data_IF_602472764390
#
_entry.id   IF_602472764390
#
_cell.length_a   1.000
_cell.length_b   1.000
_cell.length_c   1.000
_cell.angle_alpha   90.00
_cell.angle_beta   90.00
_cell.angle_gamma   90.00
#
_symmetry.space_group_name_H-M   'P 1'
#
loop_
_entity.id
_entity.type
_entity.pdbx_description
1 polymer ?
#
# COMPACT_ATOMS: atom_id res chain seq x y z
N UNK A 1 1.25 0.82 -2.99
CA UNK A 1 -0.15 -0.13 -2.55
C UNK A 1 0.12 -1.26 -2.48
N UNK A 2 -0.51 -1.95 -1.54
CA UNK A 2 -0.54 -3.76 -1.49
C UNK A 2 -1.78 -3.53 -2.27
N UNK A 3 -1.60 -4.93 -3.33
CA UNK A 3 -3.04 -5.49 -4.19
C UNK A 3 -2.59 -6.96 -3.79
N UNK A 4 -2.26 -7.48 -2.54
CA UNK A 4 -1.97 -9.06 -2.14
C UNK A 4 -3.62 -9.63 -1.90
N UNK A 5 -4.02 -10.74 -1.78
CA UNK A 5 -5.40 -11.24 -1.89
C UNK A 5 -5.72 -11.05 -0.54
N UNK A 6 -4.87 -11.02 0.57
CA UNK A 6 -5.20 -10.41 1.73
C UNK A 6 -5.91 -8.97 2.07
N UNK A 7 -5.76 -8.25 1.20
CA UNK A 7 -6.80 -6.96 0.53
C UNK A 7 -8.21 -7.41 0.14
N UNK A 8 -8.16 -7.97 0.23
CA UNK A 8 -9.53 -8.46 -0.20
C UNK A 8 -10.93 -8.69 1.07
N UNK A 9 -9.99 -9.03 2.36
CA UNK A 9 -10.98 -9.20 3.33
C UNK A 9 -11.84 -8.42 3.69
N UNK A 10 -13.30 -8.22 4.32
CA UNK A 10 -13.89 -7.35 4.42
C UNK A 10 -14.16 -6.92 6.10
N UNK A 11 -13.03 -6.37 6.53
CA UNK A 11 -12.98 -5.81 8.21
C UNK A 11 -13.12 -4.27 7.23
N UNK A 12 -13.13 -4.08 5.96
CA UNK A 12 -13.36 -2.58 5.64
C UNK A 12 -14.55 -2.57 4.57
N UNK A 13 -15.38 -1.57 4.64
CA UNK A 13 -16.47 -1.69 3.47
C UNK A 13 -16.04 -1.15 2.36
N UNK A 14 -16.22 -1.54 0.80
CA UNK A 14 -16.86 -3.58 1.25
C UNK A 14 -15.49 -3.78 0.71
N UNK A 15 -14.35 -3.73 0.97
CA UNK A 15 -13.01 -4.72 1.16
C UNK A 15 -11.99 -3.62 2.09
N UNK A 16 -10.84 -4.28 2.09
CA UNK A 16 -9.19 -3.08 2.51
C UNK A 16 -8.94 -2.84 1.03
N UNK A 17 -8.72 -3.33 -0.17
CA UNK A 17 -8.48 -2.45 -1.34
C UNK A 17 -9.26 -1.37 -1.70
N UNK A 18 -10.33 -1.68 -1.73
CA UNK A 18 -11.50 -0.36 -2.05
C UNK A 18 -11.36 0.55 -1.04
N UNK A 19 -11.22 0.59 0.41
CA UNK A 19 -10.68 1.61 1.11
C UNK A 19 -9.36 2.01 1.16
N UNK A 20 -8.30 1.21 0.89
CA UNK A 20 -7.01 1.83 0.73
C UNK A 20 -6.85 2.68 -1.09
N UNK A 21 -8.08 2.48 -2.09
CA UNK A 21 -7.89 3.15 -2.87
C UNK A 21 -8.62 4.26 -2.47
N UNK A 22 -9.33 4.60 -2.02
CA UNK A 22 -10.27 5.41 -1.15
C UNK A 22 -9.48 6.44 -0.69
N UNK A 23 -8.76 6.16 0.24
CA UNK A 23 -7.69 6.83 1.09
C UNK A 23 -6.94 7.71 0.32
N UNK A 24 -6.11 6.75 -0.67
CA UNK A 24 -5.17 7.29 -1.37
C UNK A 24 -5.60 8.64 -2.99
N UNK A 25 -6.50 8.39 -3.49
CA UNK A 25 -7.30 9.32 -4.00
C UNK A 25 -7.57 10.42 -3.30
N UNK A 26 -8.48 10.40 -1.77
CA UNK A 26 -8.54 11.61 -1.58
C UNK A 26 -7.17 12.09 -0.95
N UNK A 27 -6.03 11.25 -0.78
CA UNK A 27 -4.85 12.06 -0.45
C UNK A 27 -4.03 12.86 -2.22
N UNK A 28 -4.30 12.09 -3.33
CA UNK A 28 -4.35 12.94 -4.42
C UNK A 28 -4.46 14.18 -4.47
N UNK A 29 -5.96 14.04 -4.32
CA UNK A 29 -6.90 15.00 -4.18
C UNK A 29 -6.79 16.63 -3.59
N UNK A 30 -6.10 15.76 -2.46
CA UNK A 30 -6.00 17.40 -1.77
C UNK A 30 -4.48 17.86 -1.85
N UNK A 31 -3.54 17.30 -2.93
CA UNK A 31 -2.50 18.14 -3.58
C UNK A 31 -2.37 18.23 -4.67
N UNK A 32 -2.73 19.79 -5.38
CA UNK A 32 -2.81 19.72 -6.96
C UNK A 32 -1.62 19.92 -7.21
N UNK A 33 -0.57 20.15 -6.74
CA UNK A 33 0.67 20.96 -6.77
C UNK A 33 1.87 19.81 -6.80
N UNK A 34 1.48 18.49 -6.25
CA UNK A 34 2.75 17.68 -6.02
C UNK A 34 2.61 16.51 -7.19
N UNK A 35 3.99 16.15 -7.71
CA UNK A 35 4.43 15.25 -8.87
C UNK A 35 4.09 13.73 -7.67
N UNK A 36 3.40 12.78 -8.02
CA UNK A 36 2.97 11.97 -7.72
C UNK A 36 3.03 10.39 -8.28
N UNK A 37 3.64 9.40 -8.17
CA UNK A 37 3.33 8.13 -8.97
C UNK A 37 2.81 7.43 -8.19
N UNK A 38 2.32 5.87 -8.54
CA UNK A 38 1.93 4.72 -8.31
C UNK A 38 2.91 3.18 -8.38
N UNK A 39 3.04 3.02 -6.98
CA UNK A 39 3.34 1.71 -7.29
C UNK A 39 2.63 0.44 -6.54
N UNK A 40 2.36 -0.67 -7.27
CA UNK A 40 1.39 -1.29 -6.72
C UNK A 40 2.44 -2.55 -6.63
N UNK A 41 2.33 -3.57 -5.49
CA UNK A 41 3.13 -4.93 -5.06
C UNK A 41 1.71 -6.11 -4.63
N UNK A 42 2.69 -7.32 -4.70
CA UNK A 42 1.73 -8.18 -4.04
C UNK A 42 3.35 -9.36 -3.95
N UNK A 43 3.27 -10.40 -4.40
CA UNK A 43 4.67 -11.18 -4.44
C UNK A 43 5.96 -10.52 -5.15
N UNK A 44 5.15 -9.59 -6.08
CA UNK A 44 6.35 -8.89 -7.56
C UNK A 44 5.72 -7.37 -6.92
N UNK A 45 6.26 -6.30 -7.40
CA UNK A 45 5.96 -5.31 -7.69
C UNK A 45 6.27 -4.42 -9.18
N UNK A 46 5.53 -3.50 -9.28
CA UNK A 46 5.47 -2.61 -10.73
C UNK A 46 5.15 -1.45 -10.74
N UNK A 47 5.14 -0.60 -11.25
CA UNK A 47 4.99 0.88 -11.74
C UNK A 47 3.80 0.92 -12.40
N UNK A 48 2.24 1.19 -11.75
CA UNK A 48 1.42 1.75 -12.21
C UNK A 48 1.31 2.97 -12.65
N UNK A 49 1.44 3.84 -12.21
CA UNK A 49 2.08 5.41 -12.89
C UNK A 49 3.07 5.79 -12.66
N UNK A 50 3.82 6.22 -13.34
CA UNK A 50 5.43 7.34 -13.02
C UNK A 50 4.60 8.78 -12.62
N UNK A 51 5.77 9.32 -12.14
CA UNK A 51 5.59 10.77 -11.04
C UNK A 51 5.08 11.64 -12.29
N UNK A 52 4.01 12.29 -12.04
CA UNK A 52 3.10 12.68 -12.69
C UNK A 52 2.29 14.35 -12.10
N UNK A 53 2.33 14.97 -12.88
CA UNK A 53 1.39 16.36 -11.88
C UNK A 53 -0.31 15.99 -12.47
N UNK A 54 -0.23 15.13 -13.70
CA UNK A 54 -1.64 15.02 -13.61
C UNK A 54 -2.55 14.15 -13.03
N UNK A 55 -3.44 14.42 -12.25
CA UNK A 55 -4.48 14.36 -11.53
C UNK A 55 -5.57 13.31 -12.11
N UNK A 56 -5.89 13.23 -13.06
CA UNK A 56 -7.02 12.73 -13.84
C UNK A 56 -6.61 11.57 -14.14
N UNK A 57 -4.96 11.34 -14.89
CA UNK A 57 -4.70 9.89 -14.94
C UNK A 57 -4.22 9.61 -13.66
N UNK A 58 -3.62 9.92 -12.49
CA UNK A 58 -3.25 9.80 -11.28
C UNK A 58 -4.94 8.92 -10.54
N UNK A 59 -5.56 9.43 -10.89
CA UNK A 59 -7.09 8.78 -9.80
C UNK A 59 -7.42 7.90 -10.65
N UNK A 60 -7.47 7.57 -12.20
CA UNK A 60 -8.23 6.62 -13.30
C UNK A 60 -7.35 5.30 -12.69
N UNK A 61 -5.80 5.59 -13.12
CA UNK A 61 -5.19 4.13 -12.95
C UNK A 61 -5.42 3.94 -11.54
N UNK A 62 -5.46 5.00 -9.83
CA UNK A 62 -5.56 4.18 -9.19
C UNK A 62 -7.46 3.17 -9.11
N UNK A 63 -7.94 4.04 -10.04
CA UNK A 63 -9.56 3.14 -9.49
C UNK A 63 -9.20 1.87 -10.27
N UNK A 64 -8.27 1.94 -11.83
CA UNK A 64 -8.18 0.52 -12.55
C UNK A 64 -7.35 -0.66 -11.48
N UNK A 65 -6.89 -0.50 -10.09
CA UNK A 65 -6.19 -1.27 -9.75
C UNK A 65 -6.91 -2.33 -9.15
N UNK A 66 -6.60 -3.86 -8.84
CA UNK A 66 -6.94 -5.01 -8.72
C UNK A 66 -6.04 -5.66 -8.32
N UNK A 67 -6.83 -6.58 -7.50
CA UNK A 67 -5.89 -7.57 -6.96
C UNK A 67 -5.78 -8.99 -7.70
N UNK A 68 -4.99 -9.96 -7.77
CA UNK A 68 -4.41 -10.78 -8.53
C UNK A 68 -4.18 -10.78 -10.13
N UNK A 69 -3.94 -9.69 -10.40
CA UNK A 69 -3.22 -9.51 -11.93
C UNK A 69 -1.37 -9.25 -11.74
N UNK A 70 -0.80 -9.68 -10.34
CA UNK A 70 0.36 -9.63 -10.34
C UNK A 70 0.11 -11.66 -9.48
N UNK A 71 1.83 -12.31 -9.21
CA UNK A 71 1.42 -13.77 -8.47
C UNK A 71 1.35 -12.97 -6.87
N UNK A 72 0.28 -13.74 -6.07
CA UNK A 72 0.17 -13.82 -4.74
C UNK A 72 1.46 -13.68 -4.05
N UNK A 73 1.23 -13.31 -2.98
CA UNK A 73 2.10 -12.64 -2.03
C UNK A 73 2.37 -11.52 -1.63
N UNK A 74 3.30 -11.11 -0.47
CA UNK A 74 3.03 -9.55 -0.02
C UNK A 74 4.97 -9.12 0.15
N UNK A 75 5.07 -8.48 -0.93
CA UNK A 75 6.74 -8.33 -0.86
C UNK A 75 6.35 -6.87 -0.93
N UNK A 76 6.53 -6.50 0.30
CA UNK A 76 6.69 -4.85 1.46
C UNK A 76 7.77 -3.98 0.83
N UNK A 77 8.89 -5.10 1.01
CA UNK A 77 10.41 -4.82 0.77
C UNK A 77 10.61 -4.33 -0.69
N UNK A 78 10.11 -5.09 -1.78
CA UNK A 78 10.43 -5.08 -3.24
C UNK A 78 9.46 -4.03 -3.45
N UNK A 79 8.22 -4.03 -2.79
CA UNK A 79 7.31 -2.39 -2.96
C UNK A 79 7.96 -1.36 -2.76
N UNK A 80 8.48 -1.08 -1.75
CA UNK A 80 9.13 -0.06 -0.94
C UNK A 80 10.58 0.32 -2.03
N UNK A 81 11.43 -0.65 -1.86
CA UNK A 81 12.39 -0.76 -2.97
C UNK A 81 11.97 0.13 -4.32
N UNK A 82 11.15 -0.11 -4.80
CA UNK A 82 10.69 -0.28 -6.25
C UNK A 82 10.38 1.12 -6.30
N UNK A 83 9.06 1.70 -4.87
CA UNK A 83 8.79 3.31 -4.90
C UNK A 83 9.81 4.13 -4.72
N UNK A 84 10.57 3.95 -3.71
CA UNK A 84 12.36 4.86 -3.83
C UNK A 84 12.79 4.95 -5.14
N UNK A 85 13.40 4.15 -5.91
CA UNK A 85 13.90 3.99 -7.21
C UNK A 85 13.33 4.66 -8.22
N UNK A 86 12.04 4.96 -7.93
CA UNK A 86 11.10 6.01 -9.27
C UNK A 86 11.47 6.86 -8.89
N UNK A 87 11.71 7.50 -7.45
CA UNK A 87 12.27 9.01 -6.96
C UNK A 87 13.87 9.57 -6.63
N UNK A 88 14.69 8.32 -7.41
CA UNK A 88 16.00 8.72 -7.26
C UNK A 88 16.11 10.02 -8.11
N UNK A 89 15.69 9.78 -9.65
CA UNK A 89 15.67 10.46 -10.85
C UNK A 89 15.33 12.34 -10.56
N UNK A 90 14.47 12.32 -9.08
CA UNK A 90 14.00 13.56 -8.65
C UNK A 90 14.53 14.71 -8.22
N UNK A 91 14.87 15.70 -8.57
CA UNK A 91 15.11 17.20 -8.16
C UNK A 91 14.28 17.52 -7.15
N UNK A 92 13.47 17.26 -6.72
CA UNK A 92 12.73 17.23 -5.57
C UNK A 92 12.76 17.51 -3.72
N UNK A 93 12.98 18.64 -3.16
CA UNK A 93 12.92 19.04 -2.02
C UNK A 93 13.24 18.02 -0.91
N UNK A 94 11.84 17.87 -0.96
CA UNK A 94 11.44 16.54 -0.51
C UNK A 94 10.73 15.48 -1.22
N UNK A 95 11.08 14.56 -0.25
CA UNK A 95 10.76 12.87 -1.15
C UNK A 95 9.70 12.26 0.19
N UNK A 96 8.86 12.07 -0.70
CA UNK A 96 7.62 10.78 0.83
C UNK A 96 6.89 9.60 -0.54
N UNK A 97 7.23 8.82 0.29
CA UNK A 97 6.49 7.39 -0.10
C UNK A 97 5.35 7.30 1.23
N UNK A 98 4.17 6.97 0.47
CA UNK A 98 3.19 6.51 1.41
C UNK A 98 2.86 4.76 0.95
N UNK A 99 3.36 4.61 2.18
CA UNK A 99 2.66 2.40 2.17
C UNK A 99 1.60 2.52 2.82
N UNK A 100 1.04 1.66 1.42
CA UNK A 100 -0.75 1.77 2.27
C UNK A 100 -0.62 0.06 1.88
N UNK A 101 -0.85 -0.73 3.25
CA UNK A 101 -1.01 -1.97 3.23
C UNK A 101 -1.19 -2.73 4.84
N UNK A 102 -1.62 -3.97 5.12
CA UNK A 102 -1.77 -4.65 6.10
C UNK A 102 -0.44 -5.64 6.65
N UNK A 103 0.49 -4.92 5.99
CA UNK A 103 2.03 -5.47 6.77
C UNK A 103 2.36 -6.70 7.57
N UNK A 104 1.91 -7.46 6.98
CA UNK A 104 2.16 -9.00 6.82
C UNK A 104 2.78 -9.41 5.27
N UNK A 105 4.27 -9.22 5.92
CA UNK A 105 5.20 -9.43 4.35
C UNK A 105 5.38 -11.14 4.88
N UNK A 106 5.33 -11.47 3.67
CA UNK A 106 5.46 -13.24 3.60
C UNK A 106 6.51 -13.58 2.20
N UNK A 107 7.03 -12.11 1.41
CA UNK A 107 7.87 -12.64 0.33
C UNK A 107 8.76 -11.09 -0.25
N UNK A 108 9.31 -11.46 -1.09
CA UNK A 108 10.08 -10.79 -2.00
C UNK A 108 11.75 -10.82 -1.17
N UNK A 109 12.88 -10.68 -2.21
CA UNK A 109 14.07 -10.69 -1.91
C UNK A 109 14.72 -9.82 -1.03
N UNK A 110 13.88 -8.17 -0.86
CA UNK A 110 14.36 -7.38 -0.45
C UNK A 110 13.57 -7.44 0.90
N UNK A 111 14.23 -7.66 2.03
CA UNK A 111 13.19 -7.21 3.61
C UNK A 111 12.78 -5.83 3.50
N UNK A 112 11.71 -5.66 3.98
CA UNK A 112 11.13 -4.50 4.74
C UNK A 112 12.19 -3.58 5.28
N UNK A 113 13.00 -4.26 6.28
CA UNK A 113 14.08 -3.52 7.13
C UNK A 113 15.02 -2.85 5.77
N UNK A 114 15.47 -3.68 5.15
CA UNK A 114 16.42 -2.88 4.08
C UNK A 114 15.98 -2.35 3.15
N UNK A 115 14.82 -2.28 2.89
CA UNK A 115 14.36 -1.09 1.92
C UNK A 115 13.85 0.42 2.46
N UNK A 116 14.03 -0.07 4.00
CA UNK A 116 13.67 1.14 4.58
C UNK A 116 14.97 2.21 5.12
N UNK A 117 15.63 1.51 5.27
CA UNK A 117 17.52 1.66 5.29
C UNK A 117 17.69 2.09 4.01
N UNK A 118 17.32 1.93 2.92
CA UNK A 118 17.55 2.07 1.78
C UNK A 118 16.82 4.01 1.37
N UNK A 119 15.59 3.35 1.62
CA UNK A 119 14.82 4.67 1.88
C UNK A 119 15.82 6.05 2.80
N UNK A 120 16.31 5.54 3.86
CA UNK A 120 16.75 6.48 4.70
C UNK A 120 17.83 7.43 3.91
N UNK A 121 18.71 6.38 3.29
CA UNK A 121 19.98 6.94 2.88
C UNK A 121 19.61 7.51 1.55
N UNK A 122 18.41 7.60 1.02
CA UNK A 122 18.12 8.48 -0.16
C UNK A 122 17.33 9.64 -0.20
N UNK A 123 17.45 9.81 1.51
CA UNK A 123 16.70 10.97 1.74
C UNK A 123 14.92 10.63 1.95
N UNK A 124 14.14 9.60 1.76
CA UNK A 124 13.04 9.21 1.37
C UNK A 124 12.26 9.21 2.64
N UNK A 125 11.26 9.76 2.99
CA UNK A 125 10.68 9.62 4.36
C UNK A 125 9.48 8.42 4.01
N UNK A 126 9.07 7.75 4.41
CA UNK A 126 7.97 6.81 4.38
C UNK A 126 7.04 6.59 5.26
N UNK A 127 5.72 7.29 5.17
CA UNK A 127 4.77 7.53 6.00
C UNK A 127 3.99 5.66 5.47
N UNK A 128 3.64 5.23 6.50
CA UNK A 128 2.61 3.73 6.54
C UNK A 128 1.57 3.76 7.37
N UNK A 129 0.56 3.61 6.32
CA UNK A 129 -0.72 3.51 6.61
C UNK A 129 -1.33 2.15 6.53
N UNK A 130 -1.44 1.51 7.89
CA UNK A 130 -2.29 0.02 8.12
C UNK A 130 -3.35 0.09 7.87
N UNK A 131 -4.30 -0.63 7.20
CA UNK A 131 -5.62 -1.25 6.78
C UNK A 131 -5.72 -2.43 6.87
N UNK A 132 -6.71 -2.65 7.85
CA UNK A 132 -6.98 -4.04 8.11
C UNK A 132 -7.44 -4.06 10.00
N UNK A 133 -7.17 -4.97 10.49
CA UNK A 133 -8.05 -5.31 11.95
C UNK A 133 -7.00 -6.62 12.16
N UNK A 134 -6.87 -7.05 13.60
CA UNK A 134 -6.57 -8.70 13.76
C UNK A 134 -8.20 -9.03 14.06
N UNK A 135 -8.23 -10.73 13.98
CA UNK A 135 -8.95 -10.99 14.76
C UNK A 135 -9.43 -11.64 13.67
N UNK A 136 -10.89 -11.68 13.10
CA UNK A 136 -11.87 -12.29 12.19
C UNK A 136 -12.52 -11.38 11.16
N UNK A 137 -12.45 -11.73 9.73
CA UNK A 137 -13.16 -10.96 9.06
C UNK A 137 -13.43 -11.65 7.68
N UNK A 138 -15.12 -11.19 7.24
CA UNK A 138 -15.51 -11.72 6.22
C UNK A 138 -14.54 -11.85 5.18
N UNK A 139 -14.49 -12.80 3.88
CA UNK A 139 -13.45 -13.04 2.78
C UNK A 139 -14.67 -13.99 2.04
N UNK A 140 -14.69 -13.76 0.64
CA UNK A 140 -14.45 -14.16 -0.26
C UNK A 140 -13.73 -15.22 -1.02
N UNK A 141 -14.89 -16.53 -0.43
CA UNK A 141 -13.78 -17.54 -1.41
C UNK A 141 -14.87 -18.19 -2.56
N UNK A 142 -14.20 -18.56 -3.81
CA UNK A 142 -14.62 -19.03 -4.79
C UNK A 142 -14.70 -20.51 -4.72
N UNK A 143 -15.98 -21.02 -4.59
CA UNK A 143 -16.43 -22.17 -4.22
C UNK A 143 -16.85 -23.01 -5.73
N UNK A 144 -17.05 -24.22 -6.24
CA UNK A 144 -17.58 -24.81 -6.87
C UNK A 144 -19.03 -24.39 -7.30
N UNK A 145 -19.62 -23.57 -6.38
CA UNK A 145 -21.45 -23.29 -6.24
C UNK A 145 -21.17 -21.32 -6.34
N UNK A 146 -20.20 -21.12 -6.91
CA UNK A 146 -19.71 -19.14 -7.22
C UNK A 146 -19.15 -19.01 -5.51
N UNK A 147 -19.18 -17.66 -5.58
CA UNK A 147 -18.20 -16.86 -4.48
C UNK A 147 -19.01 -16.81 -3.25
N UNK A 148 -18.75 -17.40 -1.91
CA UNK A 148 -19.16 -17.42 -0.93
C UNK A 148 -18.35 -16.68 0.20
N UNK A 149 -18.59 -16.18 1.53
CA UNK A 149 -18.21 -15.10 2.25
C UNK A 149 -18.19 -16.19 3.58
N UNK A 150 -16.47 -16.58 3.64
CA UNK A 150 -16.32 -17.08 4.90
C UNK A 150 -15.43 -16.27 5.62
N UNK A 151 -15.60 -16.21 7.59
CA UNK A 151 -14.59 -15.85 8.19
C UNK A 151 -13.22 -16.33 8.17
N UNK A 152 -12.45 -15.17 8.18
CA UNK A 152 -10.61 -16.26 8.51
C UNK A 152 -10.45 -15.20 9.04
N UNK A 153 -9.19 -15.90 9.79
CA UNK A 153 -8.64 -15.17 10.33
C UNK A 153 -7.44 -13.82 9.45
N UNK A 154 -7.66 -12.67 10.30
CA UNK A 154 -6.58 -11.74 9.82
C UNK A 154 -6.02 -11.24 10.64
N UNK A 155 -4.74 -10.48 10.62
CA UNK A 155 -4.07 -9.57 10.95
C UNK A 155 -3.38 -8.33 10.84
N UNK A 156 -2.46 -7.88 11.46
CA UNK A 156 -2.21 -6.15 10.75
C UNK A 156 -0.51 -6.16 11.70
N UNK A 157 0.25 -6.10 10.78
CA UNK A 157 1.72 -6.05 11.51
C UNK A 157 1.70 -4.35 11.60
N UNK A 158 1.53 -3.97 12.91
CA UNK A 158 1.95 -2.34 13.02
C UNK A 158 3.10 -2.38 13.68
N UNK A 159 3.65 -2.97 14.01
CA UNK A 159 5.22 -3.17 14.30
C UNK A 159 6.23 -3.36 13.50
N UNK A 160 5.83 -3.69 12.18
CA UNK A 160 6.66 -3.63 11.32
C UNK A 160 6.43 -2.15 10.17
N UNK A 161 5.39 -1.98 10.51
CA UNK A 161 4.77 -0.48 9.77
C UNK A 161 5.37 1.03 10.23
N UNK A 162 5.25 0.50 11.96
CA UNK A 162 6.02 1.47 12.71
C UNK A 162 7.43 1.49 12.77
N UNK A 163 8.29 0.28 12.35
CA UNK A 163 9.52 0.28 12.15
C UNK A 163 10.45 1.16 10.82
N UNK A 164 9.62 1.13 9.67
CA UNK A 164 9.43 1.23 8.54
C UNK A 164 9.62 2.92 8.77
N UNK A 165 8.53 3.45 9.20
CA UNK A 165 8.30 4.64 9.26
C UNK A 165 9.25 6.15 9.95
N UNK A 166 9.97 5.21 11.63
CA UNK A 166 10.18 5.28 12.50
C UNK A 166 11.70 5.58 11.61
N UNK A 167 12.23 4.38 10.94
CA UNK A 167 13.76 4.64 10.55
C UNK A 167 13.77 5.17 9.54
N UNK A 168 13.00 6.24 9.03
CA UNK A 168 13.13 6.87 7.30
C UNK A 168 12.69 8.30 8.23
N UNK A 169 11.92 8.41 9.45
CA UNK A 169 11.79 9.73 9.85
C UNK A 169 10.33 10.12 9.30
N UNK A 170 9.38 9.19 9.09
CA UNK A 170 7.98 9.50 8.76
C UNK A 170 7.24 9.00 9.77
N UNK A 171 6.17 8.56 9.65
CA UNK A 171 4.78 8.33 10.68
C UNK A 171 3.93 7.23 10.71
N UNK A 172 3.54 6.30 11.60
CA UNK A 172 2.45 5.22 11.30
C UNK A 172 1.25 5.78 11.60
N UNK A 173 0.15 5.38 10.46
CA UNK A 173 -0.99 5.32 10.93
C UNK A 173 -1.50 4.40 10.66
N UNK A 174 -2.62 4.37 11.16
CA UNK A 174 -4.15 3.03 11.22
C UNK A 174 -4.91 3.54 10.91
N UNK A 175 -5.83 3.04 9.63
CA UNK A 175 -7.28 3.09 9.22
C UNK A 175 -7.58 2.55 10.10
N UNK A 176 -8.66 3.04 10.36
CA UNK A 176 -10.24 2.68 11.24
C UNK A 176 -11.41 1.89 11.02
N UNK A 177 -11.96 3.09 9.77
CA UNK A 177 -12.71 3.26 8.61
C UNK A 177 -12.60 3.87 7.29
N UNK A 178 -13.62 4.07 6.68
CA UNK A 178 -13.43 4.57 5.50
C UNK A 178 -13.21 6.03 5.40
N UNK A 179 -13.34 6.50 6.15
CA UNK A 179 -13.56 8.08 6.64
C UNK A 179 -12.58 8.66 7.81
N UNK A 180 -11.47 8.17 7.92
CA UNK A 180 -10.63 8.81 8.79
C UNK A 180 -8.72 9.34 8.62
N UNK A 181 -8.24 9.75 7.34
CA UNK A 181 -7.27 9.75 7.63
C UNK A 181 -7.48 11.78 7.49
N UNK A 182 -7.36 12.04 8.95
CA UNK A 182 -7.67 13.78 9.30
C UNK A 182 -6.24 13.74 10.11
#
# INVERSE_FOLDING_TARGET
MDVSTSMLARDFTPDRISAAKDIAIEFISQRPSDRMGIVVFAGESYTQCPLTTDRATLINLMKEIETGLIEDGTAIGNGLATAVARMQSSDAKSRVVILLTDGVNNSGEITPQMAADIAKTYGVRVYTIGVGANGTAPYPVITPWGVQVQDVQVEIDEDLLRNIAETTGGKYFRATDNTKLS
#
